data_IF_553600175280
#
_entry.id   IF_553600175280
#
_cell.length_a   1.000
_cell.length_b   1.000
_cell.length_c   1.000
_cell.angle_alpha   90.00
_cell.angle_beta   90.00
_cell.angle_gamma   90.00
#
_symmetry.space_group_name_H-M   'P 1'
#
loop_
_entity.id
_entity.type
_entity.pdbx_description
1 polymer ?
#
# COMPACT_ATOMS: atom_id res chain seq x y z
N UNK A 1 -2.89 -26.37 44.63
CA UNK A 1 -3.24 -27.23 43.58
C UNK A 1 -3.98 -26.13 42.62
N UNK A 2 -2.50 -25.32 42.40
CA UNK A 2 -1.97 -25.62 40.81
C UNK A 2 -3.41 -25.27 39.72
N UNK A 3 -3.23 -24.62 38.31
CA UNK A 3 -2.59 -23.63 38.19
C UNK A 3 -2.31 -23.10 37.06
N UNK A 4 -2.24 -22.08 35.81
CA UNK A 4 -2.32 -21.57 34.94
C UNK A 4 -2.36 -20.04 34.70
N UNK A 5 -1.15 -19.47 34.84
CA UNK A 5 -1.49 -18.30 34.24
C UNK A 5 -1.04 -18.38 32.71
N UNK A 6 -1.45 -17.74 31.82
CA UNK A 6 -1.27 -17.72 30.29
C UNK A 6 -0.34 -16.80 30.16
N UNK A 7 0.86 -17.49 29.39
CA UNK A 7 1.98 -16.27 29.08
C UNK A 7 1.56 -15.98 27.93
N UNK A 8 1.61 -14.56 27.22
CA UNK A 8 2.00 -13.98 26.38
C UNK A 8 3.06 -13.32 26.00
N UNK A 9 3.52 -14.11 25.46
CA UNK A 9 4.87 -13.98 24.35
C UNK A 9 4.42 -13.46 22.81
N UNK A 10 4.36 -12.04 22.46
CA UNK A 10 4.68 -11.51 22.03
C UNK A 10 5.73 -11.74 20.94
N UNK A 11 5.78 -12.40 19.44
CA UNK A 11 7.15 -12.46 18.79
C UNK A 11 7.82 -10.54 18.78
N UNK A 12 8.94 -10.61 18.89
CA UNK A 12 9.51 -9.82 18.56
C UNK A 12 9.71 -8.57 17.35
N UNK A 13 8.81 -7.70 16.93
CA UNK A 13 9.20 -6.87 16.35
C UNK A 13 10.62 -6.95 15.93
N UNK A 14 11.35 -7.17 14.88
CA UNK A 14 12.83 -6.93 14.32
C UNK A 14 12.18 -5.20 13.93
N UNK A 15 12.93 -4.36 14.60
CA UNK A 15 13.24 -3.05 14.18
C UNK A 15 14.09 -2.97 13.54
N UNK A 16 14.05 -1.98 12.18
CA UNK A 16 15.24 -1.36 11.21
C UNK A 16 16.76 -1.37 11.80
N UNK A 17 17.36 -1.15 13.08
CA UNK A 17 18.29 -0.98 13.50
C UNK A 17 19.22 -2.48 13.90
N UNK A 18 18.38 -3.70 14.08
CA UNK A 18 18.86 -4.63 14.39
C UNK A 18 19.36 -5.82 13.28
N UNK A 19 18.73 -4.81 12.31
CA UNK A 19 19.41 -6.01 10.82
C UNK A 19 20.61 -5.23 10.13
N UNK A 20 21.47 -4.32 10.73
CA UNK A 20 22.83 -3.61 10.49
C UNK A 20 23.64 -4.33 11.58
N UNK A 21 23.64 -4.91 12.28
CA UNK A 21 24.98 -5.87 13.32
C UNK A 21 24.94 -7.08 12.98
N UNK A 22 24.41 -8.43 12.01
CA UNK A 22 24.82 -9.52 11.82
C UNK A 22 25.45 -9.77 10.78
N UNK A 23 26.61 -10.30 10.77
CA UNK A 23 27.41 -10.45 9.63
C UNK A 23 27.28 -11.82 9.01
N UNK A 24 26.69 -11.27 8.31
CA UNK A 24 26.41 -12.32 6.91
C UNK A 24 27.64 -13.25 6.46
N UNK A 25 28.32 -14.45 6.79
CA UNK A 25 29.42 -15.15 6.71
C UNK A 25 29.06 -16.08 4.98
N UNK A 26 29.72 -15.52 4.05
CA UNK A 26 29.71 -15.71 2.47
C UNK A 26 30.94 -17.06 3.00
N UNK A 27 30.47 -18.58 3.03
CA UNK A 27 31.45 -19.45 2.44
C UNK A 27 31.59 -19.54 1.10
N UNK A 28 32.59 -19.04 0.17
CA UNK A 28 33.04 -19.31 -1.11
C UNK A 28 34.40 -20.10 -0.82
N UNK A 29 33.98 -21.59 -1.58
CA UNK A 29 35.49 -22.46 -1.09
C UNK A 29 36.48 -22.08 -2.36
N UNK A 30 37.72 -22.41 -2.38
CA UNK A 30 38.24 -22.19 -2.82
C UNK A 30 38.96 -23.41 -3.25
N UNK A 31 38.99 -24.27 -4.83
CA UNK A 31 39.84 -25.34 -5.11
C UNK A 31 41.41 -24.89 -4.99
N UNK A 32 42.27 -25.71 -4.98
CA UNK A 32 43.46 -26.07 -4.51
C UNK A 32 44.40 -26.25 -6.15
N UNK A 33 45.29 -25.23 -6.45
CA UNK A 33 46.36 -25.19 -7.37
C UNK A 33 47.72 -24.91 -6.35
N UNK A 34 48.74 -25.91 -6.34
CA UNK A 34 49.51 -26.12 -6.43
C UNK A 34 50.93 -25.76 -8.07
N UNK A 35 52.23 -25.08 -8.33
CA UNK A 35 53.09 -24.20 -7.31
C UNK A 35 53.98 -23.83 -8.54
N UNK A 36 55.17 -23.32 -7.59
CA UNK A 36 56.63 -22.92 -8.38
C UNK A 36 56.86 -21.73 -8.57
N UNK A 37 58.38 -20.98 -8.20
CA UNK A 37 59.21 -20.58 -8.75
C UNK A 37 59.67 -19.35 -8.61
N UNK A 38 60.26 -18.78 -7.51
CA UNK A 38 61.59 -18.35 -7.72
C UNK A 38 61.40 -16.42 -8.10
N UNK A 39 61.97 -15.90 -6.65
CA UNK A 39 62.85 -14.84 -6.72
C UNK A 39 62.63 -13.30 -6.98
N UNK A 40 62.73 -12.14 -5.44
CA UNK A 40 62.79 -11.04 -5.19
C UNK A 40 64.17 -10.54 -6.09
N UNK A 41 63.29 -8.72 -6.42
CA UNK A 41 64.16 -8.08 -5.14
C UNK A 41 63.05 -7.01 -5.33
N UNK A 42 63.89 -5.99 -4.28
CA UNK A 42 62.46 -4.71 -4.18
C UNK A 42 62.56 -3.69 -4.79
N UNK A 43 61.64 -3.28 -4.98
CA UNK A 43 60.75 -2.00 -5.52
C UNK A 43 59.37 -1.14 -5.60
N UNK A 44 59.55 -0.63 -5.12
CA UNK A 44 57.96 0.48 -4.86
C UNK A 44 56.64 -0.21 -4.33
N UNK A 45 57.04 0.28 -3.15
CA UNK A 45 55.47 0.46 -2.62
C UNK A 45 54.53 1.75 -3.36
N UNK A 46 54.05 1.38 -4.68
CA UNK A 46 52.78 2.68 -5.17
C UNK A 46 51.80 1.92 -4.00
N UNK A 47 51.33 2.88 -3.01
CA UNK A 47 50.22 2.72 -2.03
C UNK A 47 48.95 3.41 -3.56
N UNK A 48 47.78 2.30 -3.82
CA UNK A 48 47.19 2.42 -4.17
C UNK A 48 45.94 3.08 -3.13
N UNK A 49 44.82 4.17 -3.14
CA UNK A 49 44.24 4.43 -2.28
C UNK A 49 43.13 3.67 -2.09
N UNK A 50 42.95 2.95 -1.38
CA UNK A 50 41.94 1.77 -1.17
C UNK A 50 40.93 2.53 -1.95
N UNK A 51 40.08 1.34 -2.95
CA UNK A 51 39.11 1.94 -3.56
C UNK A 51 37.84 2.52 -2.30
N UNK A 52 36.91 3.19 -2.29
CA UNK A 52 36.32 3.87 -1.54
C UNK A 52 34.86 2.82 -1.48
N UNK A 53 34.99 2.28 -0.34
CA UNK A 53 34.39 1.05 0.22
C UNK A 53 32.84 1.07 0.03
N UNK A 54 32.27 0.64 -1.32
CA UNK A 54 30.91 0.65 -1.41
C UNK A 54 29.80 1.60 -0.55
N UNK A 55 29.72 2.87 -0.83
CA UNK A 55 28.44 3.28 0.10
C UNK A 55 27.46 2.19 0.11
N UNK A 56 27.33 1.80 1.19
CA UNK A 56 25.72 0.55 1.30
C UNK A 56 24.70 1.68 0.78
N UNK A 57 24.39 2.02 -0.65
CA UNK A 57 23.22 2.62 -1.05
C UNK A 57 22.35 2.82 -0.15
N UNK A 58 22.25 3.92 0.56
CA UNK A 58 20.91 4.18 1.35
C UNK A 58 19.39 4.39 0.49
N UNK A 59 19.01 3.43 1.05
CA UNK A 59 17.34 3.04 0.66
C UNK A 59 17.14 4.12 0.22
N UNK A 60 16.29 5.10 -0.56
CA UNK A 60 15.76 6.09 -0.58
C UNK A 60 14.34 5.89 0.26
N UNK A 61 14.30 6.11 1.44
CA UNK A 61 12.99 6.12 2.34
C UNK A 61 11.82 6.64 1.50
N UNK A 62 11.13 5.41 1.52
CA UNK A 62 9.20 5.47 1.26
C UNK A 62 8.87 6.93 2.07
N UNK A 63 8.35 8.39 1.16
CA UNK A 63 7.61 8.92 2.25
C UNK A 63 6.26 8.82 2.50
N UNK A 64 5.64 9.44 3.54
CA UNK A 64 4.43 9.21 3.95
C UNK A 64 3.62 9.99 2.83
N UNK A 65 3.48 11.13 1.57
CA UNK A 65 2.77 11.36 0.73
C UNK A 65 3.12 10.03 0.05
N UNK A 66 4.02 9.59 -0.69
CA UNK A 66 4.30 8.40 -1.33
C UNK A 66 3.64 7.11 -1.01
N UNK A 67 3.74 6.80 0.39
CA UNK A 67 2.91 5.77 0.71
C UNK A 67 1.59 5.49 0.68
N UNK A 68 0.69 6.73 1.09
CA UNK A 68 -0.76 7.02 0.83
C UNK A 68 -1.02 7.22 -0.54
N UNK A 69 0.07 7.53 -1.10
CA UNK A 69 -0.19 7.68 -3.49
C UNK A 69 -0.19 6.45 -3.67
N UNK A 70 0.92 5.63 -3.01
CA UNK A 70 0.68 4.06 -3.84
C UNK A 70 -0.28 3.42 -2.95
N UNK A 71 -1.49 3.88 -1.37
CA UNK A 71 -2.31 3.19 -1.37
C UNK A 71 -3.68 3.85 -1.87
N UNK A 72 -3.76 4.85 -2.85
CA UNK A 72 -4.92 5.58 -3.55
C UNK A 72 -4.47 4.35 -5.19
N UNK A 73 -3.45 3.65 -5.45
CA UNK A 73 -2.67 2.99 -6.46
C UNK A 73 -4.03 1.80 -6.80
N UNK A 74 -3.98 1.22 -5.08
CA UNK A 74 -4.79 0.73 -4.78
C UNK A 74 -6.27 0.44 -5.25
N UNK A 75 -6.57 1.65 -4.80
CA UNK A 75 -8.11 2.54 -4.65
C UNK A 75 -8.73 2.29 -6.58
N UNK A 76 -7.50 3.31 -6.94
CA UNK A 76 -8.26 3.07 -8.65
C UNK A 76 -8.23 2.20 -9.51
N UNK A 77 -7.46 0.76 -8.64
CA UNK A 77 -7.55 -0.36 -9.57
C UNK A 77 -8.58 -1.05 -8.77
N UNK A 78 -9.57 -1.10 -8.05
CA UNK A 78 -10.57 -1.30 -7.14
C UNK A 78 -11.57 -0.55 -7.90
N UNK A 79 -11.10 0.38 -8.15
CA UNK A 79 -12.50 1.60 -9.60
C UNK A 79 -12.75 1.21 -10.73
N UNK A 80 -11.55 0.41 -10.96
CA UNK A 80 -11.69 -0.46 -12.56
C UNK A 80 -12.76 -1.63 -12.83
N UNK A 81 -12.52 -2.54 -11.43
CA UNK A 81 -13.18 -3.62 -10.77
C UNK A 81 -14.81 -3.27 -10.63
N UNK A 82 -15.05 -2.20 -9.93
CA UNK A 82 -16.42 -1.55 -9.95
C UNK A 82 -16.93 -1.21 -11.38
N UNK A 83 -16.36 -0.57 -12.52
CA UNK A 83 -16.29 -0.30 -13.47
C UNK A 83 -16.95 -1.49 -14.18
N UNK A 84 -15.72 -2.23 -14.34
CA UNK A 84 -16.01 -3.89 -14.96
C UNK A 84 -17.66 -4.27 -14.51
N UNK A 85 -17.78 -4.57 -13.61
CA UNK A 85 -19.18 -5.10 -12.85
C UNK A 85 -20.08 -4.18 -13.17
N UNK A 86 -20.22 -2.77 -13.22
CA UNK A 86 -21.56 -1.93 -13.72
C UNK A 86 -21.53 -2.51 -15.49
N UNK A 87 -20.73 -2.82 -15.98
CA UNK A 87 -20.46 -3.09 -17.40
C UNK A 87 -21.56 -4.29 -17.22
N UNK A 88 -20.94 -5.29 -16.88
CA UNK A 88 -21.34 -6.24 -17.10
C UNK A 88 -23.04 -6.44 -16.17
N UNK A 89 -23.50 -6.08 -15.76
CA UNK A 89 -25.02 -5.79 -15.25
C UNK A 89 -25.82 -4.99 -15.86
N UNK A 90 -25.22 -3.64 -16.62
CA UNK A 90 -25.89 -2.85 -17.85
C UNK A 90 -26.24 -4.02 -18.91
N UNK A 91 -24.93 -4.75 -19.18
CA UNK A 91 -25.25 -5.45 -20.26
C UNK A 91 -26.05 -7.00 -20.37
N UNK A 92 -26.76 -7.11 -18.87
CA UNK A 92 -27.44 -8.06 -18.73
C UNK A 92 -26.39 -9.25 -18.41
N UNK A 93 -25.62 -9.56 -18.34
CA UNK A 93 -23.96 -10.34 -17.95
C UNK A 93 -24.77 -10.90 -16.77
N UNK A 94 -23.93 -12.29 -16.59
CA UNK A 94 -23.97 -12.50 -14.86
C UNK A 94 -22.97 -11.46 -14.03
N UNK A 95 -23.50 -11.18 -13.05
CA UNK A 95 -23.42 -10.38 -12.06
C UNK A 95 -21.69 -11.21 -11.46
N UNK A 96 -20.45 -10.46 -11.65
CA UNK A 96 -19.56 -10.95 -11.11
C UNK A 96 -19.27 -10.96 -9.91
N UNK A 97 -20.33 -10.95 -8.75
CA UNK A 97 -20.48 -10.67 -7.55
C UNK A 97 -19.53 -11.18 -6.49
N UNK A 98 -18.81 -12.56 -6.88
CA UNK A 98 -17.50 -13.04 -6.23
C UNK A 98 -16.11 -11.59 -5.98
N UNK A 99 -15.89 -11.24 -7.28
CA UNK A 99 -15.08 -10.48 -7.77
C UNK A 99 -15.23 -9.07 -6.71
N UNK A 100 -16.93 -8.53 -7.02
CA UNK A 100 -17.03 -7.41 -6.92
C UNK A 100 -17.30 -7.55 -4.97
N UNK A 101 -17.38 -8.60 -4.49
CA UNK A 101 -17.29 -8.88 -3.08
C UNK A 101 -15.88 -8.56 -2.86
N UNK A 102 -14.59 -9.34 -2.60
CA UNK A 102 -13.44 -9.68 -2.98
C UNK A 102 -12.80 -7.96 -3.21
N UNK A 103 -13.42 -7.00 -4.01
CA UNK A 103 -12.89 -5.72 -3.77
C UNK A 103 -13.68 -4.85 -3.04
N UNK A 104 -14.79 -4.85 -2.48
CA UNK A 104 -15.32 -4.20 -1.64
C UNK A 104 -14.56 -5.13 -0.13
N UNK A 105 -14.02 -5.81 0.20
CA UNK A 105 -13.43 -6.56 1.24
C UNK A 105 -11.56 -5.67 1.35
N UNK A 106 -10.95 -5.29 0.14
CA UNK A 106 -10.01 -4.49 0.11
C UNK A 106 -10.66 -3.39 0.18
N UNK A 107 -11.54 -2.38 0.23
CA UNK A 107 -11.82 -1.21 0.15
C UNK A 107 -11.91 -1.01 2.24
N UNK A 108 -12.43 -2.00 2.51
CA UNK A 108 -12.89 -1.78 3.79
C UNK A 108 -11.84 -2.11 5.09
N UNK A 109 -10.97 -3.44 4.43
CA UNK A 109 -9.70 -3.13 5.15
C UNK A 109 -8.73 -2.65 5.15
N UNK A 110 -8.03 -2.16 3.65
CA UNK A 110 -6.58 -1.59 3.38
C UNK A 110 -7.26 -0.02 3.39
N UNK A 111 -8.53 0.68 2.07
CA UNK A 111 -8.73 2.19 2.25
C UNK A 111 -9.35 2.50 3.53
N UNK A 112 -10.57 1.63 3.89
CA UNK A 112 -11.51 2.89 4.84
C UNK A 112 -10.72 2.47 5.90
N UNK A 113 -10.67 1.05 7.03
CA UNK A 113 -9.96 0.43 8.37
C UNK A 113 -8.36 1.19 8.37
N UNK A 114 -7.66 1.66 7.37
CA UNK A 114 -6.15 1.35 7.40
C UNK A 114 -6.09 3.30 7.04
N UNK A 115 -5.67 3.23 5.56
CA UNK A 115 -5.57 4.07 4.81
C UNK A 115 -6.29 5.38 5.57
N UNK A 116 -7.46 5.48 4.82
CA UNK A 116 -8.31 6.90 5.81
C UNK A 116 -7.95 7.17 7.05
N UNK A 117 -7.97 5.86 7.96
CA UNK A 117 -7.24 6.11 9.36
C UNK A 117 -6.10 7.02 9.63
N UNK A 118 -5.32 6.65 8.95
CA UNK A 118 -3.69 7.57 8.66
C UNK A 118 -4.01 8.97 8.40
N UNK A 119 -4.75 9.55 7.38
CA UNK A 119 -5.04 10.17 7.37
C UNK A 119 -6.22 11.09 8.66
N UNK A 120 -7.59 10.40 9.10
CA UNK A 120 -8.12 11.15 9.55
C UNK A 120 -7.33 11.09 10.99
N UNK A 121 -5.89 10.61 11.31
CA UNK A 121 -5.44 10.66 12.37
C UNK A 121 -4.17 11.57 12.67
N UNK A 122 -3.68 11.06 11.26
CA UNK A 122 -1.89 11.50 11.56
C UNK A 122 -1.86 13.38 10.69
N UNK A 123 -3.04 13.39 9.42
CA UNK A 123 -2.91 14.08 8.39
C UNK A 123 -3.98 15.50 8.90
N UNK A 124 -4.89 14.84 8.47
CA UNK A 124 -6.05 15.99 8.63
C UNK A 124 -5.81 16.82 10.11
N UNK A 125 -5.92 16.26 11.39
CA UNK A 125 -5.90 17.38 12.53
C UNK A 125 -4.41 18.23 12.29
N UNK A 126 -3.16 18.12 11.45
CA UNK A 126 -2.29 19.07 11.28
C UNK A 126 -2.61 20.23 10.70
N UNK A 127 -3.24 19.44 9.18
CA UNK A 127 -3.92 20.60 8.57
C UNK A 127 -4.40 21.80 9.12
N UNK A 128 -5.80 21.05 9.59
CA UNK A 128 -6.34 21.88 10.73
C UNK A 128 -5.96 22.76 11.76
N UNK A 129 -4.86 22.56 12.47
CA UNK A 129 -4.57 23.01 13.45
C UNK A 129 -3.78 24.21 13.00
N UNK A 130 -2.83 24.09 12.00
CA UNK A 130 -2.10 25.21 10.75
C UNK A 130 -3.11 26.01 10.00
N UNK A 131 -4.73 25.96 10.39
CA UNK A 131 -5.43 27.09 9.69
C UNK A 131 -5.29 26.48 8.02
N UNK A 132 -4.79 25.53 7.43
CA UNK A 132 -5.51 25.60 5.89
C UNK A 132 -6.07 23.92 5.65
N UNK A 133 -6.75 24.23 4.64
CA UNK A 133 -7.58 23.42 4.01
C UNK A 133 -8.86 23.03 5.28
N UNK A 134 -9.51 23.94 6.08
CA UNK A 134 -10.16 24.17 7.12
C UNK A 134 -11.60 23.83 6.28
N UNK A 135 -12.25 24.03 5.35
CA UNK A 135 -13.39 23.90 5.02
C UNK A 135 -13.54 22.20 3.82
N UNK A 136 -12.10 22.13 3.13
CA UNK A 136 -11.98 20.90 2.48
C UNK A 136 -11.93 19.59 3.39
N UNK A 137 -10.99 19.39 4.61
CA UNK A 137 -11.07 18.41 5.66
C UNK A 137 -11.98 17.57 6.21
N UNK A 138 -13.16 18.72 6.52
CA UNK A 138 -14.62 18.30 7.08
C UNK A 138 -15.38 17.28 5.94
N UNK A 139 -14.96 17.99 4.65
CA UNK A 139 -15.88 17.59 3.39
C UNK A 139 -15.06 15.78 3.44
N UNK A 140 -13.76 15.97 3.20
CA UNK A 140 -13.17 14.56 3.23
C UNK A 140 -13.67 13.83 3.67
N UNK A 141 -13.76 13.78 5.75
CA UNK A 141 -14.04 13.13 6.57
C UNK A 141 -15.56 12.55 6.51
N UNK A 142 -16.20 13.86 6.02
CA UNK A 142 -17.91 13.16 5.28
C UNK A 142 -18.02 12.39 4.56
N UNK A 143 -16.78 12.37 3.13
CA UNK A 143 -16.82 11.31 2.24
C UNK A 143 -16.61 9.91 2.63
N UNK A 144 -15.25 10.05 3.50
CA UNK A 144 -14.99 8.71 3.92
C UNK A 144 -15.99 7.97 5.15
N UNK A 145 -17.13 8.69 5.70
CA UNK A 145 -17.88 8.14 6.47
C UNK A 145 -19.35 7.63 5.31
N UNK A 146 -19.18 8.38 4.26
CA UNK A 146 -19.87 8.00 3.16
C UNK A 146 -19.50 6.87 1.95
N UNK A 147 -18.41 6.39 1.99
CA UNK A 147 -17.75 5.45 1.44
C UNK A 147 -18.22 4.09 2.61
N UNK A 148 -17.50 4.16 3.83
CA UNK A 148 -17.56 2.77 4.82
C UNK A 148 -19.35 2.41 4.82
N UNK A 149 -20.33 3.32 4.64
CA UNK A 149 -22.16 2.83 3.90
C UNK A 149 -21.91 2.21 2.76
N UNK A 150 -21.24 2.96 1.40
CA UNK A 150 -21.49 2.09 0.37
C UNK A 150 -21.20 1.00 -0.04
N UNK A 151 -19.40 0.62 0.58
CA UNK A 151 -18.79 -0.49 0.94
C UNK A 151 -19.60 -1.24 2.20
N UNK A 152 -20.95 -1.72 2.58
CA UNK A 152 -20.77 -2.19 3.67
C UNK A 152 -22.57 -2.71 2.46
N UNK A 153 -23.34 -1.50 1.96
CA UNK A 153 -24.05 -2.32 0.51
C UNK A 153 -23.72 -3.13 -0.23
N UNK A 154 -22.69 -2.65 -0.45
CA UNK A 154 -21.85 -3.46 -1.63
C UNK A 154 -21.62 -4.64 -1.04
N UNK A 155 -21.02 -5.11 0.19
CA UNK A 155 -20.78 -6.49 0.60
C UNK A 155 -22.12 -7.50 0.96
N UNK A 156 -23.24 -6.46 1.34
CA UNK A 156 -24.02 -7.56 1.59
C UNK A 156 -24.79 -7.71 0.21
N UNK A 157 -25.04 -7.16 -0.81
CA UNK A 157 -25.41 -7.19 -2.13
C UNK A 157 -24.87 -8.19 -2.53
N UNK A 158 -23.55 -8.52 -2.28
CA UNK A 158 -22.50 -9.53 -3.37
C UNK A 158 -21.67 -10.62 -2.20
N UNK A 159 -22.68 -10.40 -1.47
CA UNK A 159 -22.22 -12.26 -0.25
C UNK A 159 -22.96 -13.34 -1.00
N UNK A 160 -23.99 -13.32 -1.77
CA UNK A 160 -24.67 -14.01 -2.30
C UNK A 160 -25.41 -14.03 -3.64
N UNK A 161 -25.16 -14.65 -4.68
CA UNK A 161 -25.66 -14.45 -6.23
C UNK A 161 -26.45 -13.27 -5.91
N UNK A 162 -25.88 -12.60 -6.59
CA UNK A 162 -26.94 -10.61 -6.46
C UNK A 162 -28.51 -10.96 -7.17
N UNK A 163 -29.44 -11.19 -6.91
CA UNK A 163 -30.78 -10.97 -7.24
C UNK A 163 -31.09 -10.28 -8.62
N UNK A 164 -31.96 -10.17 -9.26
CA UNK A 164 -32.25 -9.42 -10.25
C UNK A 164 -32.62 -8.47 -10.42
N UNK A 165 -33.60 -8.13 -9.24
CA UNK A 165 -33.93 -7.15 -8.67
C UNK A 165 -32.87 -6.43 -8.29
N UNK A 166 -31.89 -6.76 -7.36
CA UNK A 166 -30.46 -5.87 -6.65
C UNK A 166 -29.89 -5.43 -7.19
N UNK A 167 -29.45 -6.01 -8.78
CA UNK A 167 -28.74 -5.75 -9.61
C UNK A 167 -28.69 -3.94 -9.79
N UNK A 168 -29.83 -3.28 -10.10
CA UNK A 168 -29.45 -1.85 -10.14
C UNK A 168 -29.24 -1.44 -8.85
N UNK A 169 -29.40 -1.44 -8.32
CA UNK A 169 -29.27 -0.71 -6.55
C UNK A 169 -27.68 -1.30 -6.18
N UNK A 170 -26.87 -2.19 -7.15
CA UNK A 170 -25.47 -2.55 -6.84
C UNK A 170 -24.84 -1.40 -7.70
N UNK A 171 -25.26 -1.62 -9.21
CA UNK A 171 -24.89 -0.50 -9.84
C UNK A 171 -24.44 0.92 -9.65
N UNK A 172 -25.84 1.56 -8.82
CA UNK A 172 -26.39 2.74 -8.31
C UNK A 172 -24.66 2.76 -7.23
N UNK A 173 -24.53 1.72 -6.30
CA UNK A 173 -24.01 2.15 -5.19
C UNK A 173 -22.31 1.84 -5.45
N UNK A 174 -21.88 0.87 -6.71
CA UNK A 174 -20.64 1.01 -6.99
C UNK A 174 -20.29 2.12 -8.09
N UNK A 175 -21.64 3.00 -8.93
CA UNK A 175 -21.47 4.15 -9.86
C UNK A 175 -21.15 5.46 -8.66
N UNK A 176 -21.81 5.49 -7.28
CA UNK A 176 -22.03 6.28 -6.52
C UNK A 176 -20.57 6.42 -5.66
N UNK A 177 -20.35 5.15 -5.80
CA UNK A 177 -18.61 4.94 -4.99
C UNK A 177 -17.56 5.77 -5.65
N UNK A 178 -17.73 5.17 -7.20
CA UNK A 178 -16.52 5.61 -8.22
C UNK A 178 -16.42 7.46 -8.40
N UNK A 179 -17.92 7.84 -8.49
CA UNK A 179 -17.73 9.26 -8.25
C UNK A 179 -17.53 9.99 -7.50
N UNK A 180 -17.40 9.65 -6.45
CA UNK A 180 -17.36 10.49 -5.06
C UNK A 180 -15.67 9.86 -5.14
N UNK A 181 -14.86 8.86 -4.90
CA UNK A 181 -13.57 8.81 -4.91
C UNK A 181 -12.43 8.98 -6.13
N UNK A 182 -13.14 9.36 -7.55
CA UNK A 182 -12.52 10.19 -8.29
C UNK A 182 -12.09 10.87 -7.82
N UNK A 183 -12.58 12.41 -7.48
CA UNK A 183 -12.37 13.58 -7.06
C UNK A 183 -11.80 14.05 -5.71
N UNK A 184 -12.09 12.74 -4.95
CA UNK A 184 -11.43 12.73 -3.57
C UNK A 184 -9.86 12.72 -3.55
N UNK A 185 -9.23 11.36 -3.89
CA UNK A 185 -8.14 11.08 -4.00
C UNK A 185 -7.01 11.75 -5.03
N UNK A 186 -8.04 12.27 -5.62
CA UNK A 186 -7.39 13.51 -7.10
C UNK A 186 -7.12 14.72 -6.35
N UNK A 187 -7.91 15.23 -5.11
CA UNK A 187 -7.65 16.47 -4.23
C UNK A 187 -6.30 16.03 -3.23
N UNK A 188 -6.53 14.81 -2.88
CA UNK A 188 -5.64 14.54 -1.83
C UNK A 188 -4.27 14.13 -2.43
N UNK A 189 -4.28 13.72 -3.29
CA UNK A 189 -2.86 13.38 -4.23
C UNK A 189 -2.14 15.22 -4.16
N UNK A 190 -3.24 16.08 -5.03
CA UNK A 190 -2.36 17.59 -5.53
C UNK A 190 -2.43 18.59 -4.74
N UNK A 191 -3.46 18.47 -3.38
CA UNK A 191 -3.46 19.31 -2.60
C UNK A 191 -3.55 18.83 -1.13
N UNK A 192 -3.89 18.22 -0.94
CA UNK A 192 -3.57 18.20 0.89
C UNK A 192 -2.24 17.25 0.89
N UNK A 193 -1.91 16.50 0.36
CA UNK A 193 -0.36 15.75 0.48
C UNK A 193 0.40 16.77 -0.13
N UNK A 194 0.33 17.60 -0.49
CA UNK A 194 1.29 18.55 -0.71
C UNK A 194 1.28 20.00 0.54
N UNK A 195 -0.06 20.43 0.60
CA UNK A 195 -0.25 20.86 2.10
C UNK A 195 0.25 20.47 3.04
N UNK A 196 0.26 19.01 3.00
CA UNK A 196 1.05 18.59 4.69
C UNK A 196 2.74 18.61 4.81
N UNK A 197 2.76 18.04 3.46
CA UNK A 197 4.51 18.67 3.11
C UNK A 197 5.22 19.82 3.89
N UNK A 198 4.26 20.86 3.50
CA UNK A 198 4.33 22.46 3.75
C UNK A 198 4.58 22.62 5.53
N UNK A 199 3.18 21.61 5.65
CA UNK A 199 3.16 22.42 7.26
C UNK A 199 3.66 21.02 8.31
N UNK A 200 3.69 20.25 7.67
CA UNK A 200 4.94 19.23 9.05
C UNK A 200 6.24 19.38 8.98
N UNK A 201 6.73 19.32 9.87
CA UNK A 201 8.07 19.63 10.22
C UNK A 201 8.54 18.54 9.44
N UNK A 202 10.27 18.69 8.66
CA UNK A 202 11.12 17.55 8.18
C UNK A 202 10.64 16.71 9.18
N UNK A 203 11.80 16.35 10.57
CA UNK A 203 11.97 15.25 11.39
C UNK A 203 10.60 14.61 11.75
N UNK A 204 9.18 15.47 11.82
CA UNK A 204 8.29 14.79 12.47
C UNK A 204 7.83 14.13 10.87
N UNK A 205 7.53 14.37 9.68
CA UNK A 205 7.62 13.91 8.46
C UNK A 205 8.18 12.76 8.87
N UNK A 206 9.40 12.86 8.60
CA UNK A 206 9.71 11.24 8.69
C UNK A 206 9.70 10.47 9.83
N UNK A 207 9.36 10.74 10.98
CA UNK A 207 8.44 10.45 12.12
C UNK A 207 7.15 9.55 12.13
N UNK A 208 6.66 10.02 10.65
CA UNK A 208 5.35 9.70 10.44
C UNK A 208 5.34 8.54 9.16
N UNK A 209 6.16 8.16 8.30
CA UNK A 209 6.67 7.75 8.00
C UNK A 209 6.62 6.14 8.33
N UNK A 210 8.00 6.08 9.32
CA UNK A 210 8.37 4.54 10.64
C UNK A 210 6.88 4.59 10.66
N UNK A 211 6.25 5.65 11.16
CA UNK A 211 4.45 5.22 11.89
C UNK A 211 3.63 4.21 10.89
N UNK A 212 3.35 4.81 9.21
CA UNK A 212 2.93 4.27 8.44
C UNK A 212 3.49 3.38 8.61
N UNK A 213 4.67 2.51 8.32
CA UNK A 213 5.26 1.91 7.96
C UNK A 213 4.91 0.37 9.06
N UNK A 214 4.86 0.82 10.42
CA UNK A 214 4.85 0.12 11.23
C UNK A 214 2.84 -0.38 11.56
N UNK A 215 2.06 1.07 10.98
CA UNK A 215 1.07 0.46 11.28
C UNK A 215 0.52 -0.85 10.11
N UNK A 216 1.24 -0.67 8.70
CA UNK A 216 1.18 -1.40 8.03
C UNK A 216 1.77 -2.91 7.92
N UNK A 217 2.61 -2.72 8.07
CA UNK A 217 3.33 -4.33 8.91
C UNK A 217 2.48 -5.03 10.30
N UNK A 218 1.76 -3.80 11.09
CA UNK A 218 1.11 -4.62 12.27
C UNK A 218 -0.94 -5.10 11.85
N UNK A 219 -0.94 -4.60 10.79
CA UNK A 219 -2.31 -4.86 10.08
C UNK A 219 -2.31 -6.28 9.08
N UNK A 220 -1.03 -5.92 7.95
CA UNK A 220 -0.83 -6.89 7.23
C UNK A 220 0.30 -7.94 6.41
N UNK A 221 1.06 -7.71 7.60
CA UNK A 221 2.62 -8.51 8.25
C UNK A 221 3.34 -8.32 7.11
N UNK A 222 4.32 -8.88 6.86
CA UNK A 222 5.43 -9.40 5.97
C UNK A 222 5.14 -8.45 4.72
N UNK A 223 4.13 -9.14 3.79
CA UNK A 223 3.33 -8.83 2.47
C UNK A 223 2.69 -7.36 2.26
N UNK A 224 2.16 -6.93 3.14
CA UNK A 224 2.28 -5.09 3.19
C UNK A 224 1.47 -5.12 2.37
N UNK A 225 1.82 -3.99 1.77
CA UNK A 225 1.13 -3.44 0.43
C UNK A 225 0.80 -4.19 -0.75
N UNK A 226 2.39 -4.84 -0.83
CA UNK A 226 2.72 -6.23 -2.13
C UNK A 226 1.68 -7.00 -1.57
N UNK A 227 1.19 -7.49 -0.72
CA UNK A 227 0.21 -8.85 -0.50
C UNK A 227 -1.24 -8.17 -1.06
N UNK A 228 -1.46 -6.98 -0.57
CA UNK A 228 -2.80 -6.25 -1.38
C UNK A 228 -2.81 -6.16 -2.76
N UNK A 229 -1.20 -5.46 -3.38
CA UNK A 229 -1.57 -5.09 -4.45
C UNK A 229 -1.80 -6.45 -5.21
N UNK A 230 -1.30 -7.83 -5.10
CA UNK A 230 -1.43 -9.73 -5.54
C UNK A 230 -2.69 -9.64 -5.64
N UNK A 231 -3.24 -9.20 -4.68
CA UNK A 231 -5.09 -9.74 -4.41
C UNK A 231 -5.60 -8.72 -5.37
N UNK A 232 -5.35 -7.74 -5.42
CA UNK A 232 -6.23 -6.68 -6.38
C UNK A 232 -5.93 -7.53 -8.05
N UNK A 233 -4.83 -7.65 -8.15
CA UNK A 233 -3.93 -8.07 -9.42
C UNK A 233 -4.75 -9.79 -9.91
N UNK A 234 -5.42 -10.96 -8.68
CA UNK A 234 -6.00 -11.83 -9.33
C UNK A 234 -7.27 -11.33 -9.52
N UNK A 235 -7.93 -10.76 -9.01
CA UNK A 235 -9.29 -10.14 -9.06
C UNK A 235 -9.25 -9.46 -10.10
N UNK A 236 -9.10 -8.52 -10.96
CA UNK A 236 -7.99 -8.44 -12.40
C UNK A 236 -8.33 -9.21 -13.03
N UNK A 237 -7.42 -10.35 -13.02
CA UNK A 237 -7.40 -11.31 -13.71
C UNK A 237 -8.42 -12.20 -13.68
N UNK A 238 -9.21 -12.77 -13.03
CA UNK A 238 -10.40 -13.20 -12.83
C UNK A 238 -11.62 -12.78 -13.51
N UNK A 239 -11.43 -10.74 -13.47
CA UNK A 239 -12.60 -10.72 -14.54
C UNK A 239 -12.12 -10.21 -16.18
N UNK A 240 -11.03 -10.74 -16.73
CA UNK A 240 -10.37 -11.04 -17.54
C UNK A 240 -9.41 -8.84 -17.91
N UNK A 241 -9.41 -8.08 -16.82
CA UNK A 241 -8.94 -6.48 -16.94
C UNK A 241 -7.78 -6.70 -16.19
N UNK A 242 -7.29 -7.52 -16.24
CA UNK A 242 -5.64 -7.77 -15.83
C UNK A 242 -4.32 -6.97 -17.05
N UNK A 243 -4.99 -7.04 -18.25
CA UNK A 243 -4.17 -7.16 -19.22
C UNK A 243 -3.82 -5.39 -19.74
N UNK A 244 -3.43 -4.98 -19.35
CA UNK A 244 -2.79 -3.27 -19.90
C UNK A 244 -2.79 -2.94 -21.43
N UNK A 245 -2.49 -3.78 -21.80
CA UNK A 245 -2.86 -3.75 -23.66
C UNK A 245 -4.29 -3.74 -23.94
N UNK A 246 -5.02 -4.32 -23.09
CA UNK A 246 -6.72 -4.18 -23.72
C UNK A 246 -7.10 -2.12 -22.96
N UNK A 247 -6.62 -1.79 -22.62
CA UNK A 247 -6.91 -0.19 -22.68
C UNK A 247 -6.34 0.70 -23.44
N UNK A 248 -5.31 -0.18 -24.45
CA UNK A 248 -4.79 0.64 -25.55
C UNK A 248 -5.87 1.19 -26.73
N UNK A 249 -6.00 2.48 -26.85
CA UNK A 249 -6.77 3.07 -28.27
C UNK A 249 -6.61 2.03 -29.39
N UNK A 250 -6.78 1.76 -30.08
CA UNK A 250 -6.63 1.25 -31.76
C UNK A 250 -7.03 2.99 -32.50
N UNK A 251 -5.89 3.71 -32.63
CA UNK A 251 -6.09 4.73 -33.72
C UNK A 251 -5.46 4.44 -35.18
#
# INVERSE_FOLDING_TARGET
>A
MSDEARDNRGTPSVRRRELLSLPVALACGTAALTACGTTRPAGGAATHPPAPSAEQAQEVPVTPSEDLMREHGVLKRVLLIYREGIRRINAGEAVPARPLHAGAGIIRTFIEEYHERLEERYVFPRLVKAGKLTDTVPILVRQHQRGRVLTGRILDATARPTPQQARRDLAADLAAFIRMYEPHEAREDTVVFPAMRDVIPPKEFIQMAETFEDEEHRRFGAAGFTGVVEQVADIEKTLGIYDLSQFTPRV
#
